data_IF_635984343869
#
_entry.id   IF_635984343869
#
_cell.length_a   1.000
_cell.length_b   1.000
_cell.length_c   1.000
_cell.angle_alpha   90.00
_cell.angle_beta   90.00
_cell.angle_gamma   90.00
#
_symmetry.space_group_name_H-M   'P 1'
#
loop_
_entity.id
_entity.type
_entity.pdbx_description
1 polymer ?
#
# COMPACT_ATOMS: atom_id res chain seq x y z
N UNK A 1 -3.30 18.18 5.34
CA UNK A 1 -4.67 17.13 4.51
C UNK A 1 -4.54 15.87 5.80
N UNK A 2 -5.63 15.58 6.23
CA UNK A 2 -5.82 14.24 7.28
C UNK A 2 -5.68 13.16 6.46
N UNK A 3 -5.44 11.97 6.35
CA UNK A 3 -6.01 10.20 6.11
C UNK A 3 -6.30 9.17 6.85
N UNK A 4 -7.00 8.49 6.38
CA UNK A 4 -7.28 7.00 7.29
C UNK A 4 -6.34 5.35 6.35
N UNK A 5 -6.21 5.04 7.26
CA UNK A 5 -6.10 4.03 6.85
C UNK A 5 -6.67 2.78 6.68
N UNK A 6 -7.05 2.29 5.48
CA UNK A 6 -7.48 0.42 5.66
C UNK A 6 -7.08 -0.59 4.54
N UNK A 7 -6.94 -1.88 5.13
CA UNK A 7 -5.95 -2.89 4.48
C UNK A 7 -7.13 -3.12 3.22
N UNK A 8 -6.21 -2.94 2.45
CA UNK A 8 -6.68 -3.58 0.87
C UNK A 8 -5.17 -4.70 0.17
N UNK A 9 -6.09 -5.43 -0.71
CA UNK A 9 -5.43 -6.00 -1.33
C UNK A 9 -5.64 -5.92 -2.95
N UNK A 10 -4.96 -5.97 -4.14
CA UNK A 10 -5.32 -5.73 -5.63
C UNK A 10 -4.77 -6.85 -6.36
N UNK A 11 -5.44 -7.69 -7.27
CA UNK A 11 -5.26 -8.63 -8.46
C UNK A 11 -5.57 -8.50 -9.67
N UNK A 12 -4.21 -8.50 -10.17
CA UNK A 12 -4.95 -8.76 -11.98
C UNK A 12 -5.18 -9.88 -12.19
N UNK A 13 -6.29 -10.30 -12.99
CA UNK A 13 -6.86 -11.37 -13.51
C UNK A 13 -5.65 -12.55 -14.41
N UNK A 14 -4.72 -12.71 -14.43
CA UNK A 14 -3.95 -13.37 -15.09
C UNK A 14 -3.28 -14.98 -14.05
N UNK A 15 -2.98 -15.54 -14.61
CA UNK A 15 -2.47 -16.80 -13.66
C UNK A 15 -1.11 -16.68 -12.80
N UNK A 16 -0.11 -15.40 -13.57
CA UNK A 16 0.62 -14.87 -12.53
C UNK A 16 -0.19 -13.38 -12.20
N UNK A 17 -0.05 -13.09 -11.18
CA UNK A 17 -0.64 -11.52 -11.06
C UNK A 17 0.87 -10.59 -10.01
N UNK A 18 0.32 -9.29 -10.57
CA UNK A 18 1.55 -8.69 -9.96
C UNK A 18 0.75 -7.81 -8.40
N UNK A 19 1.46 -8.45 -7.12
CA UNK A 19 0.58 -8.19 -6.04
C UNK A 19 1.47 -7.54 -5.36
N UNK A 20 0.72 -6.70 -4.53
CA UNK A 20 1.17 -5.64 -3.04
C UNK A 20 0.13 -5.53 -2.28
N UNK A 21 0.46 -5.61 -0.82
CA UNK A 21 -0.35 -5.56 0.38
C UNK A 21 -0.26 -3.65 0.32
N UNK A 22 -1.37 -3.30 0.25
CA UNK A 22 -1.25 -1.83 0.67
C UNK A 22 -2.51 -1.70 2.10
N UNK A 23 -2.58 -0.59 2.05
CA UNK A 23 -3.73 0.61 3.05
C UNK A 23 -4.20 2.03 2.04
N UNK A 24 -5.67 1.33 1.56
CA UNK A 24 -6.33 2.27 1.01
C UNK A 24 -6.01 3.69 2.58
N UNK A 25 -6.04 4.83 1.30
CA UNK A 25 -5.84 6.35 1.88
C UNK A 25 -7.22 6.63 1.47
N UNK A 26 -7.89 7.28 2.29
CA UNK A 26 -9.24 8.68 2.52
C UNK A 26 -8.30 9.71 2.58
N UNK A 27 -8.19 10.51 2.33
CA UNK A 27 -8.05 11.85 2.25
C UNK A 27 -8.65 13.02 1.24
N UNK A 28 -9.32 14.20 1.33
CA UNK A 28 -9.76 15.11 0.60
C UNK A 28 -8.87 15.64 -0.33
N UNK A 29 -8.72 14.65 -1.16
CA UNK A 29 -7.54 15.31 -2.16
C UNK A 29 -8.14 16.28 -3.20
N UNK A 30 -6.91 16.94 -3.76
CA UNK A 30 -7.24 18.10 -4.69
C UNK A 30 -8.33 17.95 -5.87
N UNK A 31 -8.78 18.51 -6.35
CA UNK A 31 -10.05 18.81 -7.12
C UNK A 31 -9.04 18.44 -8.57
N UNK A 32 -8.28 19.86 -8.26
CA UNK A 32 -7.33 19.89 -9.70
C UNK A 32 -5.96 19.28 -9.60
N UNK A 33 -5.41 18.19 -10.24
CA UNK A 33 -4.27 17.88 -10.14
C UNK A 33 -3.74 18.24 -11.71
N UNK A 34 -2.31 18.07 -11.32
CA UNK A 34 -1.32 18.78 -12.83
C UNK A 34 -1.96 17.68 -13.52
N UNK A 35 -1.81 18.24 -15.20
CA UNK A 35 -1.67 17.30 -16.54
C UNK A 35 -0.76 16.04 -16.27
N UNK A 36 -1.64 14.59 -16.16
CA UNK A 36 -0.59 13.59 -16.43
C UNK A 36 -1.82 12.32 -16.42
N UNK A 37 -0.88 11.03 -16.46
CA UNK A 37 -2.06 9.74 -15.81
C UNK A 37 -1.76 10.25 -14.36
N UNK A 38 -3.37 10.28 -13.98
CA UNK A 38 -3.52 10.16 -12.87
C UNK A 38 -4.65 8.76 -12.26
N UNK A 39 -3.66 8.31 -10.77
CA UNK A 39 -4.44 7.25 -10.60
C UNK A 39 -6.02 7.51 -9.48
N UNK A 40 -7.19 6.15 -10.22
CA UNK A 40 -8.44 7.28 -9.71
C UNK A 40 -8.03 6.95 -8.06
N UNK A 41 -9.10 8.05 -7.26
CA UNK A 41 -9.05 7.90 -5.93
C UNK A 41 -8.93 6.58 -5.28
N UNK A 42 -9.86 5.46 -5.48
CA UNK A 42 -10.65 4.38 -5.27
C UNK A 42 -8.63 3.50 -5.61
N UNK A 43 -8.01 3.83 -6.04
CA UNK A 43 -7.24 2.91 -6.54
C UNK A 43 -5.51 3.74 -5.60
N UNK A 44 -5.92 4.41 -4.69
CA UNK A 44 -4.32 5.42 -4.19
C UNK A 44 -4.78 4.97 -3.02
N UNK A 45 -3.20 4.63 -2.25
CA UNK A 45 -3.39 3.77 -1.31
C UNK A 45 -1.51 3.87 -0.84
N UNK A 46 -1.13 3.68 0.02
CA UNK A 46 0.25 3.27 0.74
C UNK A 46 0.35 2.07 0.84
N UNK A 47 1.80 1.74 -0.15
CA UNK A 47 2.12 0.35 -0.37
C UNK A 47 2.83 0.06 1.28
N UNK A 48 2.36 -1.46 1.57
CA UNK A 48 3.22 -1.89 2.97
C UNK A 48 3.77 -3.00 2.36
N UNK A 49 3.57 -4.03 1.13
CA UNK A 49 4.96 -4.71 0.80
C UNK A 49 4.49 -4.85 -0.38
N UNK A 50 5.00 -4.75 -1.07
CA UNK A 50 5.44 -5.70 -2.83
C UNK A 50 5.77 -7.13 -2.98
N UNK A 51 5.12 -7.62 -3.49
CA UNK A 51 5.65 -9.37 -3.52
C UNK A 51 5.47 -9.49 -4.83
N UNK A 52 5.40 -8.61 -5.87
CA UNK A 52 6.24 -8.85 -7.13
C UNK A 52 4.91 -9.90 -8.14
N UNK A 53 5.49 -10.81 -8.94
CA UNK A 53 4.45 -11.87 -9.51
C UNK A 53 4.68 -13.30 -8.81
N UNK A 54 3.09 -13.54 -8.48
CA UNK A 54 2.86 -14.35 -7.85
C UNK A 54 1.84 -15.24 -8.12
N UNK A 55 1.73 -16.63 -8.26
CA UNK A 55 1.01 -17.70 -9.24
C UNK A 55 -0.77 -17.30 -8.16
N UNK A 56 -1.73 -17.00 -8.98
CA UNK A 56 -2.52 -16.62 -8.47
C UNK A 56 -3.63 -17.84 -7.47
N UNK A 57 -3.05 -19.02 -7.68
CA UNK A 57 -3.62 -20.04 -6.46
C UNK A 57 -2.84 -19.42 -4.70
N UNK A 58 -1.66 -19.11 -5.11
CA UNK A 58 -1.07 -19.20 -3.69
C UNK A 58 -1.56 -18.04 -3.35
N UNK A 59 -2.08 -16.81 -4.28
CA UNK A 59 -2.53 -15.57 -3.84
C UNK A 59 -4.06 -15.77 -3.15
N UNK A 60 -4.76 -16.76 -3.84
CA UNK A 60 -5.85 -17.04 -3.47
C UNK A 60 -5.85 -18.08 -2.05
N UNK A 61 -5.07 -18.59 -1.60
CA UNK A 61 -4.60 -19.51 -0.63
C UNK A 61 -4.32 -18.86 0.72
N UNK A 62 -3.22 -18.34 0.01
CA UNK A 62 -2.85 -17.37 1.55
C UNK A 62 -3.95 -16.40 1.90
N UNK A 63 -3.86 -15.32 0.83
CA UNK A 63 -4.97 -14.36 1.29
C UNK A 63 -6.53 -14.78 2.62
N UNK A 64 -6.56 -16.02 2.49
CA UNK A 64 -7.38 -16.07 3.70
C UNK A 64 -7.25 -15.98 4.39
N UNK A 65 -5.86 -16.20 4.80
CA UNK A 65 -5.05 -15.82 6.23
C UNK A 65 -4.40 -14.50 6.38
N UNK A 66 -5.19 -13.39 5.72
CA UNK A 66 -4.29 -12.65 6.06
C UNK A 66 -3.96 -11.63 7.43
N UNK A 67 -3.23 -11.33 7.97
CA UNK A 67 -3.34 -11.09 9.45
C UNK A 67 -4.06 -9.72 9.20
N UNK A 68 -5.31 -9.37 10.36
CA UNK A 68 -5.71 -8.01 10.20
C UNK A 68 -4.87 -7.18 11.24
N UNK A 69 -4.95 -5.90 11.17
CA UNK A 69 -4.41 -5.01 11.90
C UNK A 69 -5.16 -5.15 13.48
N UNK A 70 -4.46 -5.04 14.68
CA UNK A 70 -5.14 -5.47 15.90
C UNK A 70 -6.01 -3.45 16.48
N UNK A 71 -5.57 -2.34 15.72
CA UNK A 71 -5.78 -1.24 15.85
C UNK A 71 -6.95 -0.67 15.66
N UNK A 72 -8.33 -0.19 16.31
CA UNK A 72 -9.63 0.08 15.78
C UNK A 72 -9.80 1.05 14.91
N UNK A 73 -8.81 2.13 14.84
CA UNK A 73 -8.96 3.29 13.89
C UNK A 73 -7.66 3.50 13.55
N UNK A 74 -8.03 3.73 12.43
CA UNK A 74 -6.84 4.15 10.84
C UNK A 74 -6.45 4.84 11.44
N UNK A 75 -5.07 4.61 10.92
CA UNK A 75 -3.90 6.08 11.36
C UNK A 75 -4.07 7.15 10.94
N UNK A 76 -3.65 8.19 11.39
CA UNK A 76 -3.60 9.47 10.54
C UNK A 76 -2.59 10.02 10.65
N UNK A 77 -2.55 10.32 9.60
CA UNK A 77 -0.80 11.42 9.29
C UNK A 77 -1.68 12.96 8.30
N UNK A 78 -0.27 13.32 8.28
CA UNK A 78 -0.04 15.16 7.36
C UNK A 78 0.23 14.44 6.04
N UNK A 79 -0.29 14.89 5.09
CA UNK A 79 0.69 15.35 3.98
C UNK A 79 1.81 16.34 3.85
N UNK A 80 2.91 16.19 3.83
CA UNK A 80 4.29 16.60 3.79
C UNK A 80 4.31 17.79 2.75
N UNK A 81 4.93 16.71 1.86
CA UNK A 81 5.31 17.25 -0.19
C UNK A 81 5.37 16.18 -0.83
N UNK A 82 5.01 16.79 -2.06
CA UNK A 82 5.43 16.04 -3.22
C UNK A 82 6.44 15.48 -3.80
N UNK A 83 6.82 14.45 -3.71
CA UNK A 83 8.22 13.37 -4.19
C UNK A 83 7.72 13.00 -5.85
N UNK A 84 8.73 13.06 -6.20
CA UNK A 84 8.93 12.78 -8.00
C UNK A 84 10.33 11.39 -7.82
N UNK A 85 9.98 10.76 -8.50
CA UNK A 85 10.33 9.42 -8.79
C UNK A 85 10.19 8.54 -9.89
N UNK A 86 11.82 8.21 -10.65
CA UNK A 86 13.10 8.44 -9.51
C UNK A 86 13.44 9.89 -9.55
N UNK A 87 14.62 10.40 -8.91
CA UNK A 87 14.57 12.18 -8.70
C UNK A 87 15.31 12.24 -9.59
N UNK A 88 15.82 11.34 -10.56
CA UNK A 88 16.20 11.68 -11.91
C UNK A 88 15.37 11.28 -13.26
N UNK A 89 14.62 12.30 -14.27
CA UNK A 89 14.13 11.37 -14.74
C UNK A 89 12.13 10.46 -14.77
N UNK A 90 11.66 11.78 -13.96
CA UNK A 90 10.38 11.25 -12.73
C UNK A 90 9.58 10.70 -13.83
N UNK A 91 8.84 9.41 -13.25
CA UNK A 91 7.97 9.18 -14.02
C UNK A 91 6.88 8.83 -13.55
N UNK A 92 7.03 9.21 -12.32
CA UNK A 92 5.79 8.94 -11.09
C UNK A 92 5.82 10.16 -9.82
N UNK A 93 4.62 10.86 -9.45
CA UNK A 93 4.60 11.72 -8.41
C UNK A 93 3.93 10.81 -7.73
N UNK A 94 4.47 10.97 -6.65
CA UNK A 94 4.16 10.62 -4.99
C UNK A 94 3.61 11.62 -4.21
N UNK A 95 2.84 11.24 -2.95
CA UNK A 95 2.65 12.49 -1.77
C UNK A 95 3.29 11.56 -0.52
N UNK A 96 4.22 12.23 -0.07
CA UNK A 96 5.08 12.17 1.23
C UNK A 96 3.99 11.94 2.36
N UNK A 97 3.87 11.25 3.15
CA UNK A 97 2.76 10.94 4.16
C UNK A 97 3.70 10.68 5.66
N UNK A 98 3.34 11.80 6.53
CA UNK A 98 3.83 11.66 7.91
C UNK A 98 2.67 11.32 8.96
N UNK A 99 3.03 10.33 9.56
CA UNK A 99 2.17 9.57 10.48
C UNK A 99 2.19 10.32 11.70
N UNK A 100 0.72 10.94 12.66
CA UNK A 100 1.04 11.12 13.95
C UNK A 100 1.48 9.88 15.26
N UNK A 101 1.09 9.22 14.63
CA UNK A 101 1.31 7.46 15.30
C UNK A 101 2.02 6.94 14.24
N UNK A 102 3.45 6.50 14.38
CA UNK A 102 3.97 5.65 13.20
C UNK A 102 4.56 4.49 13.73
N UNK A 103 4.06 4.09 15.29
CA UNK A 103 4.72 2.49 15.59
C UNK A 103 3.75 1.81 15.28
N UNK A 104 2.39 2.01 15.52
CA UNK A 104 1.51 1.12 15.15
C UNK A 104 1.37 0.22 13.72
N UNK A 105 1.65 1.37 12.74
CA UNK A 105 1.92 0.98 11.25
C UNK A 105 2.98 -0.24 11.35
N UNK A 106 4.20 0.76 11.63
CA UNK A 106 5.09 0.07 11.62
C UNK A 106 5.36 -1.69 12.02
N UNK A 107 4.88 -1.51 13.14
CA UNK A 107 4.31 -3.00 14.05
C UNK A 107 3.75 -3.62 13.00
N UNK A 108 2.56 -3.07 12.16
CA UNK A 108 1.94 -3.76 11.29
C UNK A 108 2.53 -4.99 10.26
N UNK A 109 2.96 -3.73 9.72
CA UNK A 109 4.39 -3.82 8.47
C UNK A 109 5.25 -5.31 8.80
N UNK A 110 6.11 -4.81 10.10
CA UNK A 110 6.44 -5.96 10.54
C UNK A 110 5.87 -7.39 10.94
N UNK A 111 5.01 -7.37 11.35
CA UNK A 111 3.90 -8.61 11.54
C UNK A 111 3.21 -9.09 10.00
N UNK A 112 2.86 -8.47 9.12
CA UNK A 112 2.84 -9.05 7.77
C UNK A 112 4.10 -9.64 7.28
N UNK A 113 4.68 -8.84 7.24
CA UNK A 113 6.46 -9.53 7.06
C UNK A 113 6.85 -10.60 7.32
N UNK A 114 6.70 -10.60 8.78
CA UNK A 114 6.92 -11.95 9.60
C UNK A 114 5.84 -13.27 9.05
N UNK A 115 4.65 -12.98 9.06
CA UNK A 115 2.94 -13.82 8.55
C UNK A 115 4.07 -14.28 6.50
N UNK A 116 4.65 -13.24 5.82
CA UNK A 116 4.48 -13.48 4.62
C UNK A 116 6.05 -14.75 4.60
N UNK A 117 6.90 -14.56 5.45
CA UNK A 117 8.02 -15.42 5.92
C UNK A 117 7.53 -16.78 6.32
N UNK A 118 6.37 -16.96 6.92
CA UNK A 118 5.78 -18.54 7.60
C UNK A 118 5.14 -19.27 6.22
N UNK A 119 4.34 -18.37 5.63
CA UNK A 119 3.71 -18.49 4.20
C UNK A 119 4.76 -19.18 2.88
N UNK A 120 6.15 -19.05 3.46
CA UNK A 120 6.89 -18.68 2.12
C UNK A 120 6.94 -18.29 1.04
N UNK A 121 5.98 -16.96 1.51
CA UNK A 121 6.12 -15.94 0.09
C UNK A 121 7.28 -15.27 0.08
N UNK A 122 8.23 -14.69 -1.22
CA UNK A 122 9.42 -14.15 -1.26
C UNK A 122 8.96 -12.90 -1.68
N UNK A 123 9.41 -11.81 -0.42
CA UNK A 123 9.16 -9.94 -0.88
C UNK A 123 10.18 -9.75 -1.44
N UNK A 124 9.72 -8.63 -2.72
CA UNK A 124 10.76 -8.15 -3.66
C UNK A 124 11.15 -6.68 -2.79
N UNK A 125 12.32 -6.58 -2.42
CA UNK A 125 12.51 -5.11 -1.94
C UNK A 125 13.14 -3.98 -3.26
#
# INVERSE_FOLDING_TARGET
MFFFLIPSIMTLEKEYSRVFLGAKVIAPWPEDLPGGKIIQENYRHITLVFLGEIEKKVVESTLRQFPLPKFSIGLTGQFTKVLFLPPKHSHVVAYEAKFYEEKPFLFYQKQVMGWLKVENIKVKN
#
